data_IF_064933181602
#
_entry.id   IF_064933181602
#
_cell.length_a   1.000
_cell.length_b   1.000
_cell.length_c   1.000
_cell.angle_alpha   90.00
_cell.angle_beta   90.00
_cell.angle_gamma   90.00
#
_symmetry.space_group_name_H-M   'P 1'
#
loop_
_entity.id
_entity.type
_entity.pdbx_description
1 polymer ?
#
# COMPACT_ATOMS: atom_id res chain seq x y z
N UNK A 1 -8.71 -0.13 -4.84
CA UNK A 1 -7.44 -1.22 -5.05
C UNK A 1 -6.81 -1.24 -3.82
N UNK A 2 -6.00 -1.91 -3.02
CA UNK A 2 -5.00 -1.81 -2.36
C UNK A 2 -3.66 -2.29 -2.94
N UNK A 3 -2.56 -1.50 -2.79
CA UNK A 3 -1.22 -1.60 -2.99
C UNK A 3 -0.28 -1.24 -1.89
N UNK A 4 1.04 -1.67 -2.04
CA UNK A 4 2.24 -1.20 -1.54
C UNK A 4 3.44 -1.46 -1.38
N UNK A 5 4.77 -0.98 -1.18
CA UNK A 5 5.81 -1.41 -1.64
C UNK A 5 6.93 -0.12 -0.96
N UNK A 6 8.04 -0.69 -1.27
CA UNK A 6 9.23 0.46 -0.84
C UNK A 6 9.43 1.71 -1.83
N UNK A 7 9.43 2.92 -0.74
CA UNK A 7 9.22 4.33 -1.62
C UNK A 7 10.42 5.15 -1.09
N UNK A 8 11.25 5.86 -2.16
CA UNK A 8 12.14 6.55 -1.97
C UNK A 8 12.03 7.60 -0.74
N UNK A 9 11.17 8.34 -0.94
CA UNK A 9 10.70 9.23 0.36
C UNK A 9 9.69 8.81 0.81
N UNK A 10 9.57 8.58 2.04
CA UNK A 10 8.24 8.35 2.95
C UNK A 10 7.11 9.39 2.48
N UNK A 11 7.02 10.78 2.51
CA UNK A 11 6.28 11.49 2.08
C UNK A 11 5.75 11.56 0.70
N UNK A 12 6.95 10.86 -0.44
CA UNK A 12 6.46 10.88 -1.64
C UNK A 12 5.57 9.30 -1.94
N UNK A 13 5.27 9.40 -3.48
CA UNK A 13 4.48 8.01 -3.37
C UNK A 13 5.25 7.51 -4.82
N UNK A 14 6.49 7.55 -4.79
CA UNK A 14 7.70 7.26 -5.63
C UNK A 14 8.38 5.62 -5.49
N UNK A 15 7.98 4.71 -5.60
CA UNK A 15 7.91 3.67 -5.45
C UNK A 15 9.68 3.23 -5.98
N UNK A 16 10.41 2.69 -4.82
CA UNK A 16 11.67 2.11 -5.83
C UNK A 16 11.81 1.26 -6.95
N UNK A 17 10.72 -0.28 -6.21
CA UNK A 17 10.75 -1.17 -7.36
C UNK A 17 8.98 -1.54 -7.73
N UNK A 18 8.49 -1.20 -8.96
CA UNK A 18 7.30 -1.67 -9.41
C UNK A 18 7.52 -3.20 -9.69
N UNK A 19 8.57 -4.14 -9.69
CA UNK A 19 8.22 -4.98 -9.79
C UNK A 19 8.32 -6.19 -8.29
N UNK A 20 9.22 -4.87 -7.12
CA UNK A 20 8.90 -5.69 -5.96
C UNK A 20 7.57 -5.19 -5.26
N UNK A 21 6.28 -4.58 -5.75
CA UNK A 21 5.01 -4.32 -4.96
C UNK A 21 4.25 -5.15 -4.47
N UNK A 22 3.86 -4.74 -3.72
CA UNK A 22 3.13 -5.73 -3.16
C UNK A 22 1.56 -5.27 -3.62
N UNK A 23 1.20 -6.19 -4.39
CA UNK A 23 -0.45 -5.72 -5.05
C UNK A 23 -1.62 -6.82 -3.85
N UNK A 24 -2.07 -5.99 -3.38
CA UNK A 24 -3.32 -6.92 -2.36
C UNK A 24 -4.36 -6.83 -3.06
N UNK A 25 -5.09 -6.65 -3.87
CA UNK A 25 -6.08 -6.62 -4.42
C UNK A 25 -6.69 -5.57 -4.88
N UNK A 26 -8.30 -5.63 -5.50
CA UNK A 26 -9.34 -4.43 -6.05
C UNK A 26 -10.54 -5.32 -5.28
N UNK A 27 -11.12 -4.64 -4.18
CA UNK A 27 -11.92 -4.21 -3.56
C UNK A 27 -13.59 -3.72 -3.71
N UNK A 28 -14.45 -4.13 -4.02
CA UNK A 28 -15.64 -3.29 -4.16
C UNK A 28 -15.98 -1.97 -3.15
N UNK A 29 -15.88 -2.51 -1.82
CA UNK A 29 -16.20 -1.20 -1.26
C UNK A 29 -14.36 -0.85 -0.52
N UNK A 30 -14.82 1.09 0.28
CA UNK A 30 -13.74 1.36 0.89
C UNK A 30 -13.13 0.88 2.10
N UNK A 31 -14.66 0.13 2.72
CA UNK A 31 -14.36 -0.89 4.27
C UNK A 31 -13.27 -1.89 3.83
N UNK A 32 -13.45 -2.65 3.23
CA UNK A 32 -12.58 -3.83 2.57
C UNK A 32 -11.42 -3.43 2.70
N UNK A 33 -11.45 -2.66 1.44
CA UNK A 33 -9.82 -2.52 0.69
C UNK A 33 -9.15 -1.67 2.26
N UNK A 34 -9.98 -1.01 3.25
CA UNK A 34 -9.23 -0.33 4.91
C UNK A 34 -8.60 -1.46 5.53
N UNK A 35 -9.76 -2.58 5.85
CA UNK A 35 -9.36 -3.24 6.64
C UNK A 35 -7.55 -4.17 6.20
N UNK A 36 -7.97 -4.22 4.55
CA UNK A 36 -6.67 -5.09 3.84
C UNK A 36 -4.95 -4.15 3.97
N UNK A 37 -5.37 -2.78 3.78
CA UNK A 37 -4.67 -1.64 3.65
C UNK A 37 -3.85 -1.53 5.56
N UNK A 38 -4.82 -1.94 6.42
CA UNK A 38 -4.39 -1.65 7.82
C UNK A 38 -3.88 -2.83 8.73
N UNK A 39 -3.92 -3.92 7.85
CA UNK A 39 -3.13 -4.45 8.37
C UNK A 39 -1.63 -4.78 7.55
N UNK A 40 -1.92 -4.65 6.45
CA UNK A 40 -0.73 -4.38 5.84
C UNK A 40 0.38 -3.13 6.30
N UNK A 41 0.00 -2.34 6.70
CA UNK A 41 0.72 -0.91 7.37
C UNK A 41 1.13 -1.15 8.70
N UNK A 42 0.04 -2.12 9.30
CA UNK A 42 0.72 -2.28 10.74
C UNK A 42 1.88 -3.51 10.97
N UNK A 43 1.78 -4.37 9.79
CA UNK A 43 2.57 -5.50 9.26
C UNK A 43 4.00 -4.81 9.39
N UNK A 44 3.96 -4.04 8.47
CA UNK A 44 5.45 -3.34 7.90
C UNK A 44 5.94 -2.13 8.70
N UNK A 45 5.36 -2.02 10.49
CA UNK A 45 5.68 -0.77 10.88
C UNK A 45 7.54 -0.83 11.02
N UNK A 46 7.74 -1.69 11.20
CA UNK A 46 9.62 -1.60 11.63
C UNK A 46 9.87 -0.77 10.06
N UNK A 47 9.47 -1.15 8.81
CA UNK A 47 9.94 -0.84 7.37
C UNK A 47 9.82 0.40 6.96
N UNK A 48 10.66 1.71 7.57
CA UNK A 48 10.53 2.83 7.85
C UNK A 48 10.20 3.74 6.04
N UNK A 49 10.22 2.78 5.32
CA UNK A 49 10.22 2.95 3.86
C UNK A 49 9.68 2.22 2.74
N UNK A 50 8.31 1.49 3.69
CA UNK A 50 7.27 0.81 3.44
C UNK A 50 5.93 1.67 3.41
N UNK A 51 5.37 1.68 2.19
CA UNK A 51 4.13 2.73 2.46
C UNK A 51 3.16 1.77 1.38
N UNK A 52 1.49 1.60 2.05
CA UNK A 52 0.69 0.98 1.53
C UNK A 52 -0.12 2.28 1.32
N UNK A 53 -1.08 1.66 0.59
CA UNK A 53 -2.37 3.19 -0.11
C UNK A 53 -3.58 2.10 -1.01
N UNK A 54 -4.52 3.27 -0.52
CA UNK A 54 -6.37 2.96 -1.51
C UNK A 54 -6.25 3.57 -2.49
N UNK A 55 -6.27 3.39 -3.52
CA UNK A 55 -6.60 4.08 -4.70
C UNK A 55 -7.87 3.51 -5.13
N UNK A 56 -8.71 4.33 -5.49
CA UNK A 56 -10.05 4.60 -5.44
C UNK A 56 -10.36 4.12 -6.93
N UNK A 57 -10.76 3.27 -7.59
CA UNK A 57 -11.14 3.31 -8.98
C UNK A 57 -12.52 3.85 -9.42
N UNK A 58 -12.32 4.82 -10.27
CA UNK A 58 -13.72 5.93 -10.74
C UNK A 58 -14.06 5.15 -12.39
#
# INVERSE_FOLDING_TARGET
>A
MVMGGEVHDPRGAEFVDLSAMDIRGVYPTYEDAFQVWRGAAQATVDRAFTKYMIIRLR
#
